data_IF_524606434097
#
_entry.id   IF_524606434097
#
_cell.length_a   1.000
_cell.length_b   1.000
_cell.length_c   1.000
_cell.angle_alpha   90.00
_cell.angle_beta   90.00
_cell.angle_gamma   90.00
#
_symmetry.space_group_name_H-M   'P 1'
#
loop_
_entity.id
_entity.type
_entity.pdbx_description
1 polymer ?
#
# COMPACT_ATOMS: atom_id res chain seq x y z
N UNK A 1 -15.35 -8.94 7.28
CA UNK A 1 -15.04 -9.77 8.10
C UNK A 1 -14.10 -8.91 8.65
N UNK A 2 -13.07 -9.61 9.45
CA UNK A 2 -12.01 -8.90 10.42
C UNK A 2 -10.91 -9.99 9.90
N UNK A 3 -10.51 -10.33 8.78
CA UNK A 3 -9.76 -10.62 8.35
C UNK A 3 -9.87 -11.20 6.87
N UNK A 4 -8.75 -10.74 5.88
CA UNK A 4 -8.46 -11.15 4.58
C UNK A 4 -6.99 -11.18 4.20
N UNK A 5 -6.62 -12.11 3.07
CA UNK A 5 -5.27 -12.07 2.85
C UNK A 5 -5.54 -11.93 1.24
N UNK A 6 -4.27 -11.30 0.91
CA UNK A 6 -4.33 -11.31 -1.29
C UNK A 6 -2.81 -11.98 -0.82
N UNK A 7 -3.18 -12.65 -2.21
CA UNK A 7 -2.01 -13.59 -3.08
C UNK A 7 -1.19 -12.24 -3.10
N UNK A 8 0.04 -12.23 -2.84
CA UNK A 8 1.27 -11.33 -3.39
C UNK A 8 2.42 -12.31 -4.04
N UNK A 9 2.55 -13.78 -4.28
CA UNK A 9 3.32 -14.53 -4.80
C UNK A 9 4.08 -15.17 -3.40
N UNK A 10 5.07 -14.96 -2.82
CA UNK A 10 6.24 -15.47 -2.10
C UNK A 10 5.59 -15.76 -0.95
N UNK A 11 5.36 -13.98 -0.47
CA UNK A 11 4.86 -13.07 0.93
C UNK A 11 2.96 -13.29 0.55
N UNK A 12 2.53 -13.29 2.00
CA UNK A 12 0.97 -13.57 1.75
C UNK A 12 0.66 -11.42 2.60
N UNK A 13 0.07 -10.79 1.90
CA UNK A 13 -0.32 -9.68 2.51
C UNK A 13 -1.49 -9.87 3.29
N UNK A 14 -1.80 -9.67 4.25
CA UNK A 14 -2.83 -9.64 5.31
C UNK A 14 -3.05 -8.59 5.57
N UNK A 15 -5.12 -8.54 5.71
CA UNK A 15 -5.75 -7.79 6.42
C UNK A 15 -6.64 -8.07 7.49
N UNK A 16 -6.33 -7.04 8.37
CA UNK A 16 -6.89 -7.71 10.09
C UNK A 16 -7.49 -6.46 10.42
N UNK A 17 -8.96 -6.58 11.13
CA UNK A 17 -9.79 -5.69 11.47
C UNK A 17 -9.08 -5.30 13.09
N UNK A 18 -8.95 -4.02 13.23
CA UNK A 18 -8.38 -3.34 14.37
C UNK A 18 -8.74 -4.18 15.62
N UNK A 19 -9.92 -4.84 15.87
CA UNK A 19 -9.93 -5.56 17.27
C UNK A 19 -9.65 -7.34 17.14
N UNK A 20 -9.28 -7.28 15.97
CA UNK A 20 -8.41 -8.81 15.74
C UNK A 20 -7.39 -8.53 16.18
N UNK A 21 -6.51 -7.35 16.01
CA UNK A 21 -5.25 -6.77 16.46
C UNK A 21 -5.05 -6.66 17.49
N UNK A 22 -5.90 -6.17 18.30
CA UNK A 22 -6.19 -6.18 20.04
C UNK A 22 -6.31 -7.42 20.77
N UNK A 23 -7.00 -8.66 19.71
CA UNK A 23 -6.69 -9.55 20.54
C UNK A 23 -5.57 -10.45 20.60
N UNK A 24 -4.91 -10.15 19.73
CA UNK A 24 -3.98 -10.97 19.10
C UNK A 24 -2.39 -10.77 20.00
N UNK A 25 -2.35 -9.30 20.37
CA UNK A 25 -1.28 -8.83 21.12
C UNK A 25 -1.52 -8.02 21.80
N UNK A 26 -1.28 -7.45 23.72
CA UNK A 26 -1.21 -6.46 24.45
C UNK A 26 -0.33 -5.14 23.83
N UNK A 27 -1.11 -4.24 24.53
CA UNK A 27 -0.43 -3.26 24.29
C UNK A 27 -0.76 -2.20 23.37
N UNK A 28 -1.70 -2.23 22.05
CA UNK A 28 -2.10 -1.76 21.21
C UNK A 28 -1.70 -1.92 19.71
N UNK A 29 -2.03 -1.07 19.04
CA UNK A 29 -1.32 -0.47 18.09
C UNK A 29 -1.92 1.24 17.65
N UNK A 30 -0.77 1.53 16.53
CA UNK A 30 -1.35 2.32 15.85
C UNK A 30 -2.16 2.52 14.91
N UNK A 31 -3.34 2.84 14.91
CA UNK A 31 -4.28 3.12 13.44
C UNK A 31 -3.59 4.24 12.27
N UNK A 32 -3.64 3.21 11.20
CA UNK A 32 -2.55 3.73 10.23
C UNK A 32 -3.87 5.33 9.49
N UNK A 33 -4.97 5.25 9.91
CA UNK A 33 -5.28 6.48 9.34
C UNK A 33 -5.53 7.57 10.40
N UNK A 34 -5.13 7.30 11.46
CA UNK A 34 -4.91 8.19 12.89
C UNK A 34 -4.35 9.81 12.43
N UNK A 35 -3.25 9.63 11.29
CA UNK A 35 -3.08 10.97 11.10
C UNK A 35 -2.73 11.33 9.95
N UNK A 36 -2.69 12.92 9.61
CA UNK A 36 -2.69 13.75 8.42
C UNK A 36 -1.36 13.14 7.59
N UNK A 37 -0.55 12.60 7.74
CA UNK A 37 0.13 12.01 6.90
C UNK A 37 0.20 10.31 6.94
N UNK A 38 0.73 9.43 6.23
CA UNK A 38 0.83 7.92 6.51
C UNK A 38 2.46 7.86 7.41
N UNK A 39 1.81 6.37 7.90
CA UNK A 39 2.82 6.04 8.91
C UNK A 39 4.72 5.97 7.86
N UNK A 40 5.19 5.63 8.48
CA UNK A 40 6.37 5.78 8.54
C UNK A 40 6.93 4.69 7.49
N UNK A 41 6.31 3.86 6.82
CA UNK A 41 6.50 2.04 6.15
C UNK A 41 5.77 2.24 5.00
N UNK A 42 6.31 1.72 3.57
CA UNK A 42 4.99 1.42 2.58
C UNK A 42 5.41 0.25 2.60
N UNK A 43 4.20 -0.03 1.24
CA UNK A 43 4.37 -2.17 1.15
C UNK A 43 3.94 -1.25 -0.53
N UNK A 44 5.32 -2.05 -1.01
CA UNK A 44 5.73 -2.18 -2.87
C UNK A 44 4.95 -2.96 -3.34
N UNK A 45 3.99 -2.50 -4.26
CA UNK A 45 3.54 -3.46 -5.22
C UNK A 45 4.25 -3.56 -7.11
N UNK A 46 4.55 -4.23 -7.10
CA UNK A 46 5.20 -4.40 -8.74
C UNK A 46 4.36 -4.88 -9.54
N UNK A 47 4.36 -3.26 -10.62
CA UNK A 47 3.13 -3.94 -11.94
C UNK A 47 4.31 -3.78 -12.96
N UNK A 48 3.74 -4.14 -14.00
CA UNK A 48 4.17 -3.81 -15.60
C UNK A 48 3.84 -2.31 -16.18
N UNK A 49 2.94 -2.00 -15.26
CA UNK A 49 1.84 -0.87 -16.09
C UNK A 49 1.41 -0.24 -14.81
N UNK A 50 2.58 0.80 -14.47
CA UNK A 50 1.93 1.57 -12.69
C UNK A 50 0.90 2.95 -13.42
N UNK A 51 0.60 3.43 -14.34
CA UNK A 51 -0.37 4.46 -14.99
C UNK A 51 -1.46 3.78 -14.50
N UNK A 52 -1.88 2.99 -15.30
CA UNK A 52 -2.77 1.97 -15.07
C UNK A 52 -3.45 1.56 -13.71
N UNK A 53 -2.40 0.90 -13.06
CA UNK A 53 -2.44 0.48 -11.47
C UNK A 53 -2.83 1.96 -10.64
N UNK A 54 -2.52 2.81 -10.96
CA UNK A 54 -2.75 4.01 -10.12
C UNK A 54 -4.02 4.89 -10.19
N UNK A 55 -4.41 4.43 -11.58
CA UNK A 55 -5.61 4.98 -11.90
C UNK A 55 -7.23 4.04 -11.42
N UNK A 56 -6.63 3.14 -11.08
CA UNK A 56 -7.70 2.10 -11.15
C UNK A 56 -7.47 2.10 -9.24
N UNK A 57 -6.45 2.19 -8.65
CA UNK A 57 -6.29 2.64 -7.26
C UNK A 57 -6.93 3.66 -6.67
N UNK A 58 -6.55 4.82 -7.70
CA UNK A 58 -7.53 5.70 -6.87
C UNK A 58 -9.55 5.88 -7.53
N UNK A 59 -9.77 5.26 -8.13
CA UNK A 59 -10.83 5.03 -8.55
C UNK A 59 -11.57 4.09 -7.64
N UNK A 60 -11.06 3.61 -6.98
CA UNK A 60 -11.17 2.92 -5.87
C UNK A 60 -11.73 3.05 -4.60
N UNK A 61 -10.87 4.50 -4.32
CA UNK A 61 -10.99 5.05 -2.95
C UNK A 61 -9.61 5.70 -2.67
N UNK A 62 -8.25 5.22 -3.07
CA UNK A 62 -7.23 5.60 -2.89
C UNK A 62 -6.50 7.24 -3.02
N UNK A 63 -6.16 7.63 -2.24
CA UNK A 63 -5.60 9.16 -2.87
C UNK A 63 -3.97 8.95 -3.34
N UNK A 64 -3.87 10.01 -4.49
CA UNK A 64 -2.91 10.10 -5.39
C UNK A 64 -2.07 11.10 -3.87
N UNK A 65 -1.04 10.27 -3.84
CA UNK A 65 0.38 11.02 -3.08
C UNK A 65 1.42 11.84 -3.96
N UNK A 66 1.43 10.59 -4.99
CA UNK A 66 2.53 10.90 -5.73
C UNK A 66 2.12 10.60 -7.81
N UNK A 67 2.02 11.41 -8.78
CA UNK A 67 1.82 10.56 -9.85
C UNK A 67 3.12 9.48 -10.45
N UNK A 68 2.39 9.60 -10.85
CA UNK A 68 3.51 8.24 -11.90
C UNK A 68 4.62 8.83 -12.55
N UNK A 69 5.83 8.39 -12.34
CA UNK A 69 7.25 9.40 -12.85
C UNK A 69 7.83 8.07 -12.83
N UNK A 70 9.11 8.51 -13.89
CA UNK A 70 10.26 8.09 -14.58
C UNK A 70 10.98 8.08 -13.27
N UNK A 71 11.99 7.32 -12.90
CA UNK A 71 13.46 7.43 -11.80
C UNK A 71 14.46 7.16 -12.19
N UNK A 72 15.86 8.32 -12.06
CA UNK A 72 16.78 8.28 -12.63
C UNK A 72 17.40 6.17 -13.06
N UNK A 73 16.78 5.63 -11.57
CA UNK A 73 17.31 4.78 -11.85
C UNK A 73 16.75 3.46 -12.46
N UNK A 74 15.30 3.55 -13.57
CA UNK A 74 14.76 3.37 -14.42
C UNK A 74 13.75 2.93 -14.28
N UNK A 75 13.36 3.01 -12.71
CA UNK A 75 11.54 2.70 -12.87
C UNK A 75 10.98 3.54 -13.20
N UNK A 76 9.68 3.33 -12.95
CA UNK A 76 8.44 4.20 -12.92
C UNK A 76 7.89 4.05 -12.09
N UNK A 77 7.40 4.72 -10.95
CA UNK A 77 7.37 4.69 -9.52
C UNK A 77 5.96 5.24 -9.00
N UNK A 78 5.14 4.84 -8.57
CA UNK A 78 3.84 6.45 -7.97
C UNK A 78 3.37 5.57 -6.72
N UNK A 79 2.72 6.48 -6.04
CA UNK A 79 2.37 6.19 -4.27
C UNK A 79 0.88 6.76 -4.57
N UNK A 80 0.04 5.64 -3.67
CA UNK A 80 -1.20 6.44 -3.29
C UNK A 80 -1.55 5.78 -1.58
N UNK A 81 -1.96 6.84 -1.23
CA UNK A 81 -2.72 5.91 0.42
C UNK A 81 -3.93 5.51 0.51
N UNK A 82 -4.00 4.61 0.73
CA UNK A 82 -5.28 3.47 0.88
C UNK A 82 -6.02 4.40 1.77
N UNK A 83 -7.42 4.10 1.70
CA UNK A 83 -8.57 4.53 2.33
C UNK A 83 -8.27 3.66 4.39
N UNK A 84 -7.32 2.80 4.11
CA UNK A 84 -6.89 2.53 5.54
C UNK A 84 -5.98 2.96 6.13
N UNK A 85 -5.26 4.19 5.37
CA UNK A 85 -4.22 4.90 5.89
C UNK A 85 -2.84 4.09 5.84
N UNK A 86 -3.02 3.06 4.97
CA UNK A 86 -1.55 2.88 4.53
C UNK A 86 -0.83 3.45 3.51
N UNK A 87 0.32 3.20 3.55
CA UNK A 87 1.19 3.96 2.01
C UNK A 87 1.54 3.06 1.32
N UNK A 88 1.27 3.09 -0.20
CA UNK A 88 1.99 2.02 -0.69
C UNK A 88 2.42 2.46 -1.89
N UNK A 89 3.79 2.04 -2.87
CA UNK A 89 4.30 2.20 -3.49
C UNK A 89 3.89 1.34 -4.61
N UNK A 90 3.64 2.20 -6.31
CA UNK A 90 3.66 1.07 -7.37
C UNK A 90 4.60 1.23 -8.21
N UNK A 91 5.30 0.13 -8.57
CA UNK A 91 6.64 0.52 -9.21
C UNK A 91 6.60 -0.78 -10.12
N UNK A 92 7.62 -0.10 -11.15
CA UNK A 92 7.77 -1.43 -12.30
C UNK A 92 8.84 -2.42 -11.71
N UNK A 93 8.99 -3.50 -12.61
CA UNK A 93 10.34 -4.35 -11.74
C UNK A 93 11.79 -3.51 -12.17
N UNK A 94 12.88 -3.55 -10.90
CA UNK A 94 14.03 -3.02 -11.07
C UNK A 94 14.75 -3.75 -12.01
N UNK A 95 15.51 -3.17 -13.03
CA UNK A 95 16.18 -3.54 -14.17
C UNK A 95 17.57 -4.17 -13.57
N UNK A 96 17.46 -5.56 -13.95
CA UNK A 96 19.29 -6.27 -13.31
C UNK A 96 20.03 -5.21 -14.82
#
# INVERSE_FOLDING_TARGET
>A
GTYGELDTGATTLAFAAHELGDMNFAGGHVHADSSPQPLGFEIALVTGDVPTAHARAVAAGAREMAAPAAKPWGQVVSYVRCPDGVLVELCTPVSA
#
